data_IF_622951923775
#
_entry.id   IF_622951923775
#
_cell.length_a   1.000
_cell.length_b   1.000
_cell.length_c   1.000
_cell.angle_alpha   90.00
_cell.angle_beta   90.00
_cell.angle_gamma   90.00
#
_symmetry.space_group_name_H-M   'P 1'
#
loop_
_entity.id
_entity.type
_entity.pdbx_description
1 polymer ?
#
# COMPACT_ATOMS: atom_id res chain seq x y z
N UNK A 1 16.17 8.70 9.11
CA UNK A 1 15.41 8.82 8.36
C UNK A 1 14.34 9.82 8.79
N UNK A 2 14.07 10.62 7.57
CA UNK A 2 13.36 11.67 7.89
C UNK A 2 12.18 11.98 8.91
N UNK A 3 12.04 12.94 9.85
CA UNK A 3 10.62 12.33 10.54
C UNK A 3 8.87 12.29 9.87
N UNK A 4 9.36 12.63 8.82
CA UNK A 4 7.99 12.47 7.58
C UNK A 4 7.67 10.92 7.37
N UNK A 5 9.12 10.55 6.63
CA UNK A 5 9.37 9.18 6.04
C UNK A 5 8.68 8.49 6.92
N UNK A 6 9.52 8.79 8.54
CA UNK A 6 9.25 7.32 9.43
C UNK A 6 7.45 7.49 9.52
N UNK A 7 6.85 8.40 9.64
CA UNK A 7 5.36 8.95 10.00
C UNK A 7 4.77 8.39 8.43
N UNK A 8 5.15 8.63 7.36
CA UNK A 8 4.29 7.44 6.04
C UNK A 8 4.74 5.85 6.16
N UNK A 9 5.95 5.79 6.64
CA UNK A 9 5.48 4.31 6.72
C UNK A 9 4.95 3.75 7.83
N UNK A 10 4.51 4.25 8.98
CA UNK A 10 4.11 3.97 10.13
C UNK A 10 2.61 3.93 9.80
N UNK A 11 2.08 5.26 9.07
CA UNK A 11 0.72 5.19 8.40
C UNK A 11 0.34 4.36 7.66
N UNK A 12 1.12 3.77 6.82
CA UNK A 12 1.20 2.63 5.45
C UNK A 12 0.97 1.12 6.52
N UNK A 13 1.91 0.75 7.08
CA UNK A 13 2.75 -0.22 7.48
C UNK A 13 1.31 -0.66 8.76
N UNK A 14 1.46 0.00 9.72
CA UNK A 14 0.90 -0.24 10.84
C UNK A 14 -0.11 0.43 11.15
N UNK A 15 -1.35 0.32 10.28
CA UNK A 15 -2.87 -0.11 9.73
C UNK A 15 -3.86 1.17 10.75
N UNK A 16 -2.77 2.07 10.92
CA UNK A 16 -3.34 3.31 11.43
C UNK A 16 -4.03 4.49 10.51
N UNK A 17 -4.22 4.05 9.17
CA UNK A 17 -5.13 5.09 8.26
C UNK A 17 -6.25 4.07 8.37
N UNK A 18 -6.92 4.57 9.44
CA UNK A 18 -8.89 4.21 9.84
C UNK A 18 -9.73 4.87 8.37
N UNK A 19 -9.91 3.83 7.54
CA UNK A 19 -10.94 4.11 6.58
C UNK A 19 -12.30 3.57 6.84
N UNK A 20 -13.20 4.45 6.65
CA UNK A 20 -14.51 4.18 7.02
C UNK A 20 -15.39 3.72 5.65
N UNK A 21 -16.03 2.46 5.54
CA UNK A 21 -17.03 2.02 4.64
C UNK A 21 -17.48 2.60 3.33
N UNK A 22 -17.91 3.79 3.97
CA UNK A 22 -18.26 5.33 2.64
C UNK A 22 -17.10 5.76 1.72
N UNK A 23 -16.26 5.52 2.48
CA UNK A 23 -15.08 5.82 1.73
C UNK A 23 -13.99 4.71 1.22
N UNK A 24 -14.24 3.81 1.19
CA UNK A 24 -13.71 2.55 0.90
C UNK A 24 -15.12 2.49 -0.12
N UNK A 25 -16.34 2.51 0.08
CA UNK A 25 -17.37 2.58 -1.38
C UNK A 25 -16.68 3.29 -2.52
N UNK A 26 -16.85 4.89 -2.00
CA UNK A 26 -15.90 5.86 -3.04
C UNK A 26 -14.92 5.72 -3.70
N UNK A 27 -13.97 5.10 -3.15
CA UNK A 27 -12.34 4.64 -3.53
C UNK A 27 -12.61 3.27 -4.55
N UNK A 28 -13.38 2.38 -4.28
CA UNK A 28 -13.44 0.76 -4.97
C UNK A 28 -14.19 1.50 -5.98
N UNK A 29 -15.29 1.96 -5.91
CA UNK A 29 -17.01 1.74 -6.60
C UNK A 29 -17.50 0.87 -6.48
N UNK A 30 -17.16 0.16 -5.43
CA UNK A 30 -18.34 -1.34 -4.63
C UNK A 30 -19.27 -0.45 -3.96
N UNK A 31 -20.29 -0.48 -3.99
CA UNK A 31 -21.60 0.01 -2.89
C UNK A 31 -21.33 -0.75 -1.33
N UNK A 32 -22.00 0.24 -0.34
CA UNK A 32 -21.72 -0.04 0.44
C UNK A 32 -22.38 -1.07 1.18
N UNK A 33 -23.33 -1.56 0.45
CA UNK A 33 -24.14 -2.94 0.73
C UNK A 33 -23.60 -3.97 0.06
N UNK A 34 -23.14 -3.88 -0.63
CA UNK A 34 -22.01 -5.18 -1.57
C UNK A 34 -20.73 -5.29 -0.22
N UNK A 35 -20.38 -4.22 0.16
CA UNK A 35 -19.10 -4.17 1.03
C UNK A 35 -19.60 -5.24 2.47
N UNK A 36 -20.95 -4.25 2.92
CA UNK A 36 -21.11 -5.09 4.08
C UNK A 36 -21.34 -6.62 4.19
N UNK A 37 -22.41 -6.95 2.81
CA UNK A 37 -22.25 -8.39 2.21
C UNK A 37 -21.17 -9.07 2.32
N UNK A 38 -19.85 -8.47 2.03
CA UNK A 38 -18.41 -9.01 1.83
C UNK A 38 -17.83 -9.14 3.11
N UNK A 39 -18.16 -8.23 4.22
CA UNK A 39 -17.57 -7.93 5.64
C UNK A 39 -18.50 -9.57 6.35
N UNK A 40 -19.79 -9.57 6.13
CA UNK A 40 -20.71 -10.71 6.66
C UNK A 40 -20.41 -11.76 6.38
N UNK A 41 -19.84 -11.97 4.74
CA UNK A 41 -19.11 -13.04 4.68
C UNK A 41 -18.03 -13.95 4.91
N UNK A 42 -17.06 -12.55 5.36
CA UNK A 42 -16.03 -12.65 6.08
C UNK A 42 -14.94 -12.97 4.90
N UNK A 43 -15.55 -12.13 3.70
CA UNK A 43 -14.61 -11.92 2.32
C UNK A 43 -13.50 -11.00 3.06
N UNK A 44 -14.05 -9.77 3.43
CA UNK A 44 -13.63 -8.55 3.81
C UNK A 44 -13.41 -8.32 5.29
N UNK A 45 -12.48 -7.70 6.45
CA UNK A 45 -12.56 -7.59 7.62
C UNK A 45 -12.61 -6.18 7.66
N UNK A 46 -13.24 -5.27 8.62
CA UNK A 46 -13.34 -4.14 9.43
C UNK A 46 -12.27 -4.62 10.89
N UNK A 47 -11.72 -3.54 11.14
CA UNK A 47 -11.16 -3.63 12.83
C UNK A 47 -12.04 -2.33 13.64
N UNK A 48 -12.44 -2.40 14.64
CA UNK A 48 -13.12 -1.64 15.81
C UNK A 48 -11.79 -0.88 16.52
N UNK A 49 -12.09 -0.29 17.38
CA UNK A 49 -11.34 0.86 17.88
C UNK A 49 -12.06 0.33 19.26
N UNK A 50 -11.08 0.58 20.32
CA UNK A 50 -11.31 -0.24 21.64
C UNK A 50 -12.52 1.69 22.39
N UNK A 51 -12.18 2.31 21.59
CA UNK A 51 -12.90 3.35 22.04
C UNK A 51 -14.25 4.18 21.20
N UNK A 52 -14.25 3.39 20.01
CA UNK A 52 -15.15 3.51 19.50
C UNK A 52 -15.64 2.55 18.18
N UNK A 53 -17.16 2.67 18.17
CA UNK A 53 -17.56 1.27 17.61
C UNK A 53 -17.71 1.36 16.29
N UNK A 54 -17.26 2.19 15.67
CA UNK A 54 -17.20 2.55 14.38
C UNK A 54 -16.22 1.63 13.18
N UNK A 55 -16.29 0.89 12.37
CA UNK A 55 -15.89 -0.37 12.08
C UNK A 55 -14.85 0.69 10.57
N UNK A 56 -13.51 0.53 10.88
CA UNK A 56 -12.72 1.05 9.90
C UNK A 56 -11.90 -0.17 9.29
N UNK A 57 -11.57 0.13 8.17
CA UNK A 57 -10.74 -0.79 7.00
C UNK A 57 -9.31 -0.08 6.96
N UNK A 58 -8.69 -1.31 6.97
CA UNK A 58 -7.13 -1.08 6.76
C UNK A 58 -6.68 -0.62 5.33
N UNK A 59 -5.69 -0.03 4.73
CA UNK A 59 -5.01 0.02 3.32
C UNK A 59 -4.99 -1.56 2.91
N UNK A 60 -4.45 -2.51 3.45
CA UNK A 60 -4.45 -3.61 2.74
C UNK A 60 -5.83 -4.11 2.00
N UNK A 61 -6.92 -4.10 3.03
CA UNK A 61 -8.71 -4.29 2.69
C UNK A 61 -8.89 -3.61 1.58
N UNK A 62 -8.98 -1.75 1.25
CA UNK A 62 -9.36 -0.94 -0.06
C UNK A 62 -8.42 -2.50 -1.42
N UNK A 63 -7.41 -2.45 -1.04
CA UNK A 63 -6.38 -4.11 -2.43
C UNK A 63 -7.26 -4.64 -2.82
N UNK A 64 -7.58 -5.38 -1.62
CA UNK A 64 -8.87 -6.65 -1.18
C UNK A 64 -9.68 -6.21 -2.31
N UNK A 65 -10.41 -5.58 -1.80
CA UNK A 65 -11.85 -4.82 -2.03
C UNK A 65 -11.47 -4.54 -3.67
N UNK A 66 -10.65 -3.82 -4.42
CA UNK A 66 -10.52 -3.20 -5.32
C UNK A 66 -10.12 -4.71 -6.35
N UNK A 67 -9.18 -5.27 -5.76
CA UNK A 67 -8.86 -7.07 -6.34
C UNK A 67 -10.03 -8.26 -7.23
N UNK A 68 -11.22 -7.98 -5.72
CA UNK A 68 -12.35 -8.52 -6.07
C UNK A 68 -13.03 -7.76 -6.85
N UNK A 69 -13.36 -6.27 -7.26
CA UNK A 69 -13.66 -5.73 -8.12
C UNK A 69 -13.56 -6.36 -9.69
N UNK A 70 -12.46 -6.08 -9.56
CA UNK A 70 -11.39 -6.10 -10.72
C UNK A 70 -12.13 -7.24 -11.81
N UNK A 71 -12.27 -8.63 -11.02
CA UNK A 71 -12.63 -9.70 -11.13
C UNK A 71 -14.26 -9.86 -11.33
N UNK A 72 -15.02 -9.19 -10.70
CA UNK A 72 -16.35 -9.05 -10.68
C UNK A 72 -16.72 -8.31 -12.13
N UNK A 73 -16.19 -7.42 -12.70
CA UNK A 73 -15.85 -6.78 -13.86
C UNK A 73 -15.59 -6.96 -15.21
N UNK A 74 -14.77 -8.69 -14.94
CA UNK A 74 -14.30 -9.33 -15.82
C UNK A 74 -15.39 -10.82 -15.69
N UNK A 75 -16.70 -10.75 -15.08
CA UNK A 75 -17.48 -10.89 -14.97
C UNK A 75 -17.55 -12.80 -14.31
N UNK A 76 -16.78 -12.73 -13.48
CA UNK A 76 -16.49 -13.69 -12.52
C UNK A 76 -17.53 -13.86 -11.75
N UNK A 77 -17.99 -14.70 -10.82
CA UNK A 77 -18.77 -14.78 -10.00
C UNK A 77 -17.71 -14.54 -8.92
N UNK A 78 -18.83 -13.65 -7.42
CA UNK A 78 -18.15 -13.19 -6.55
C UNK A 78 -17.17 -14.62 -5.97
N UNK A 79 -17.75 -15.87 -5.86
CA UNK A 79 -16.34 -16.50 -4.94
C UNK A 79 -15.26 -16.92 -5.95
N UNK A 80 -15.42 -17.05 -7.10
CA UNK A 80 -14.28 -16.81 -7.99
C UNK A 80 -13.49 -16.03 -7.61
N UNK A 81 -13.79 -14.77 -7.50
CA UNK A 81 -13.39 -12.96 -7.73
C UNK A 81 -12.23 -13.20 -5.90
N UNK A 82 -13.07 -13.68 -5.32
CA UNK A 82 -12.58 -13.83 -3.58
C UNK A 82 -11.06 -15.28 -3.82
N UNK A 83 -11.59 -15.66 -4.33
CA UNK A 83 -10.75 -17.17 -4.75
C UNK A 83 -9.67 -16.48 -5.09
N UNK A 84 -9.54 -15.34 -6.28
CA UNK A 84 -8.21 -15.32 -7.42
C UNK A 84 -7.83 -14.19 -6.23
N UNK A 85 -8.37 -13.08 -5.78
CA UNK A 85 -8.11 -12.16 -4.95
C UNK A 85 -6.89 -13.00 -3.85
N UNK A 86 -7.50 -14.20 -3.00
CA UNK A 86 -6.64 -14.92 -1.95
C UNK A 86 -5.49 -15.36 -2.73
N UNK A 87 -5.58 -15.43 -3.59
CA UNK A 87 -3.62 -16.24 -4.70
C UNK A 87 -3.31 -15.27 -5.28
N UNK A 88 -3.92 -13.59 -5.32
CA UNK A 88 -2.82 -12.70 -5.37
C UNK A 88 -2.41 -12.06 -4.15
N UNK A 89 -3.25 -12.43 -3.09
CA UNK A 89 -2.79 -11.87 -1.64
C UNK A 89 -1.44 -11.59 -1.04
N UNK A 90 -0.67 -12.69 -1.22
CA UNK A 90 1.04 -12.83 -1.08
C UNK A 90 1.83 -11.43 -1.86
N UNK A 91 1.15 -11.18 -2.91
CA UNK A 91 1.97 -10.19 -4.26
C UNK A 91 1.48 -8.55 -3.55
N UNK A 92 0.43 -8.72 -3.07
CA UNK A 92 0.03 -7.41 -2.13
C UNK A 92 1.26 -7.48 -0.97
N UNK A 93 1.34 -8.07 -0.18
CA UNK A 93 1.48 -8.50 0.95
C UNK A 93 3.37 -7.86 0.42
N UNK A 94 3.82 -8.86 -0.33
CA UNK A 94 4.96 -8.61 -0.90
C UNK A 94 5.38 -7.11 -1.33
N UNK A 95 4.46 -6.52 -1.73
CA UNK A 95 4.60 -5.33 -3.14
C UNK A 95 4.27 -4.17 -1.36
N UNK A 96 3.50 -4.25 -0.68
CA UNK A 96 3.29 -3.76 0.44
C UNK A 96 4.58 -3.35 1.38
N UNK A 97 5.11 -4.62 1.46
CA UNK A 97 6.69 -4.75 2.25
C UNK A 97 7.59 -4.24 1.40
N UNK A 98 7.74 -4.40 0.66
CA UNK A 98 8.55 -3.38 -0.09
C UNK A 98 8.51 -1.85 -0.04
N UNK A 99 7.35 -1.45 -0.49
CA UNK A 99 6.88 -0.32 -0.33
C UNK A 99 7.20 0.56 1.36
N UNK A 100 6.73 -0.44 2.03
CA UNK A 100 7.35 0.26 3.58
C UNK A 100 8.84 0.11 4.07
N UNK A 101 8.85 -0.93 3.23
CA UNK A 101 10.50 -1.27 4.22
C UNK A 101 11.51 -0.39 3.20
N UNK A 102 11.22 -0.34 1.89
CA UNK A 102 12.22 -0.03 0.86
C UNK A 102 12.30 1.92 0.67
N UNK A 103 11.43 2.49 0.90
CA UNK A 103 10.77 3.93 1.37
C UNK A 103 12.23 4.04 2.08
N UNK A 104 13.15 4.63 2.30
CA UNK A 104 14.12 5.10 3.37
C UNK A 104 13.62 6.96 3.27
N UNK A 105 14.43 7.32 2.22
CA UNK A 105 14.63 8.89 2.62
C UNK A 105 13.97 9.65 1.09
N UNK A 106 13.40 10.98 1.11
CA UNK A 106 12.50 11.31 -0.28
C UNK A 106 13.39 13.07 -0.20
N UNK A 107 14.20 12.98 -0.89
CA UNK A 107 14.73 14.40 -1.29
C UNK A 107 14.25 15.00 -2.42
N UNK A 108 13.85 16.07 -2.59
CA UNK A 108 13.59 16.78 -3.49
C UNK A 108 14.50 17.84 -4.32
N UNK A 109 15.36 17.37 -5.09
CA UNK A 109 16.00 18.12 -6.13
C UNK A 109 15.56 19.25 -7.11
N UNK A 110 14.17 18.94 -7.52
CA UNK A 110 14.04 20.26 -8.44
C UNK A 110 12.19 20.34 -8.25
N UNK A 111 11.71 21.34 -9.02
CA UNK A 111 10.84 21.30 -9.34
C UNK A 111 10.24 20.15 -9.72
N UNK A 112 9.27 19.02 -9.31
CA UNK A 112 8.75 17.53 -9.71
C UNK A 112 9.62 16.95 -10.16
N UNK A 113 10.98 17.34 -8.89
CA UNK A 113 12.23 16.32 -9.32
C UNK A 113 13.05 15.82 -8.08
N UNK A 114 13.34 15.17 -8.23
CA UNK A 114 13.72 14.37 -6.70
C UNK A 114 14.75 13.11 -6.79
N UNK A 115 14.98 12.64 -5.37
CA UNK A 115 15.32 11.15 -4.99
C UNK A 115 14.68 10.90 -4.00
N UNK A 116 14.49 8.91 -4.17
CA UNK A 116 13.95 8.29 -3.31
C UNK A 116 15.19 7.26 -3.08
N UNK A 117 15.99 7.53 -1.74
CA UNK A 117 16.33 5.98 -1.37
C UNK A 117 15.69 5.14 -0.81
N UNK A 118 16.25 3.98 -1.21
CA UNK A 118 16.09 2.35 -1.17
C UNK A 118 16.56 1.89 -0.46
N UNK A 119 17.59 2.45 0.19
CA UNK A 119 18.65 1.43 0.80
C UNK A 119 19.75 1.05 0.30
N UNK A 120 20.71 0.46 1.31
CA UNK A 120 21.84 -0.59 0.49
C UNK A 120 22.08 -1.76 -0.14
N UNK A 121 22.88 -1.71 -0.83
CA UNK A 121 22.59 -2.88 -1.69
C UNK A 121 22.97 -4.16 -0.39
N UNK A 122 22.27 -5.52 -0.50
CA UNK A 122 22.69 -6.24 0.01
C UNK A 122 23.65 -7.41 0.04
N UNK A 123 24.44 -7.16 -1.13
CA UNK A 123 25.94 -7.54 -1.52
C UNK A 123 27.02 -6.90 -1.95
N UNK A 124 26.63 -5.73 -0.99
CA UNK A 124 27.73 -4.51 -0.76
C UNK A 124 27.28 -3.37 0.13
N UNK A 125 27.41 -3.19 1.22
CA UNK A 125 26.82 -2.27 1.74
C UNK A 125 27.49 -1.14 1.96
N UNK A 126 28.38 -0.93 1.29
CA UNK A 126 29.31 0.52 0.88
C UNK A 126 28.12 1.27 -0.07
N UNK A 127 27.51 0.44 -1.30
CA UNK A 127 26.68 1.27 -1.70
C UNK A 127 25.02 1.35 -1.54
N UNK A 128 24.20 2.31 -2.33
CA UNK A 128 23.05 2.45 -1.96
C UNK A 128 22.10 2.57 -3.18
N UNK A 129 21.13 1.93 -3.28
CA UNK A 129 19.87 1.92 -4.15
C UNK A 129 19.42 3.42 -3.91
N UNK A 130 18.80 4.04 -4.81
CA UNK A 130 18.16 5.05 -5.46
C UNK A 130 17.32 5.26 -6.52
N UNK A 131 16.40 5.70 -6.73
CA UNK A 131 15.43 5.93 -7.41
C UNK A 131 15.40 7.78 -7.85
N UNK A 132 15.52 8.05 -9.02
CA UNK A 132 15.28 9.60 -9.46
C UNK A 132 14.30 9.52 -10.00
N UNK A 133 13.57 10.95 -9.80
CA UNK A 133 12.71 11.06 -10.23
C UNK A 133 12.75 12.85 -11.16
N UNK A 134 12.54 12.41 -12.38
CA UNK A 134 12.32 14.19 -13.29
C UNK A 134 11.21 13.70 -14.32
N UNK A 135 10.70 14.69 -13.52
CA UNK A 135 8.98 14.93 -13.71
C UNK A 135 8.18 13.29 -13.81
N UNK A 136 7.39 12.88 -14.95
CA UNK A 136 7.08 11.62 -14.81
C UNK A 136 8.42 10.35 -15.00
N UNK A 137 9.42 10.84 -15.55
CA UNK A 137 10.42 9.70 -15.27
C UNK A 137 11.13 9.29 -13.93
N UNK A 138 11.30 7.92 -13.47
CA UNK A 138 11.92 7.16 -13.03
C UNK A 138 13.05 6.95 -13.50
N UNK A 139 14.21 6.48 -13.12
CA UNK A 139 15.20 5.48 -13.36
C UNK A 139 15.52 5.30 -11.55
N UNK A 140 16.38 3.98 -11.77
CA UNK A 140 17.23 3.45 -10.79
C UNK A 140 18.60 3.19 -10.37
N UNK A 141 19.39 4.14 -9.73
CA UNK A 141 21.03 4.17 -10.06
C UNK A 141 21.34 3.48 -8.73
N UNK A 142 22.75 3.26 -8.39
CA UNK A 142 23.91 2.50 -7.53
C UNK A 142 24.37 4.29 -7.09
N UNK A 143 24.92 4.53 -5.92
CA UNK A 143 26.36 5.21 -5.83
C UNK A 143 26.73 4.71 -4.43
N UNK A 144 28.05 5.17 -4.41
CA UNK A 144 28.68 4.94 -3.03
C UNK A 144 27.88 6.27 -1.66
N UNK A 145 27.72 5.10 -0.68
CA UNK A 145 27.35 5.41 0.76
C UNK A 145 27.84 6.27 1.42
N UNK A 146 27.36 7.49 1.71
CA UNK A 146 28.30 8.62 2.06
C UNK A 146 28.45 8.10 3.80
N UNK A 147 29.22 7.72 4.27
CA UNK A 147 29.61 7.81 5.54
C UNK A 147 28.92 9.06 6.42
N UNK A 148 28.18 8.96 7.40
CA UNK A 148 27.70 9.83 8.03
C UNK A 148 28.08 9.38 9.62
#
# INVERSE_FOLDING_TARGET
MDPLSEKIRKMIASKQLKISMSEVARVTGVSTSQLRYWEKKGYIKSEQDEQNKNHYFSFPTIFQVLTIKVFLDQGFTLAMAVKKERKRRELHKIFTRFITDGIKEVEQTGEDSGEVKLGSLAEDSTKEVYAVIDGEKTSLRIRDRKEN
#
